data_IF_594039050153
#
_entry.id   IF_594039050153
#
_cell.length_a   1.000
_cell.length_b   1.000
_cell.length_c   1.000
_cell.angle_alpha   90.00
_cell.angle_beta   90.00
_cell.angle_gamma   90.00
#
_symmetry.space_group_name_H-M   'P 1'
#
loop_
_entity.id
_entity.type
_entity.pdbx_description
1 polymer ?
#
# COMPACT_ATOMS: atom_id res chain seq x y z
N UNK A 1 -22.98 -1.60 12.78
CA UNK A 1 -23.36 -0.69 13.85
C UNK A 1 -24.35 -1.07 15.14
N UNK A 2 -23.34 -0.45 16.01
CA UNK A 2 -24.25 -0.65 17.28
C UNK A 2 -24.69 -0.07 18.13
N UNK A 3 -25.47 0.21 19.04
CA UNK A 3 -25.38 1.12 20.29
C UNK A 3 -25.59 0.51 21.44
N UNK A 4 -24.57 0.32 22.22
CA UNK A 4 -25.08 -0.02 23.60
C UNK A 4 -24.82 -1.55 23.88
N UNK A 5 -23.80 -2.11 22.49
CA UNK A 5 -23.63 -3.24 22.81
C UNK A 5 -24.79 -4.22 21.81
N UNK A 6 -25.99 -3.28 21.45
CA UNK A 6 -27.21 -4.15 20.59
C UNK A 6 -26.54 -3.53 19.16
N UNK A 7 -27.26 -4.56 17.95
CA UNK A 7 -27.47 -3.93 16.45
C UNK A 7 -28.32 -2.87 16.59
N UNK A 8 -27.90 -1.64 15.72
CA UNK A 8 -28.75 -0.51 15.84
C UNK A 8 -29.09 -0.96 14.47
N UNK A 9 -30.71 -0.61 13.85
CA UNK A 9 -31.10 -0.92 12.48
C UNK A 9 -30.89 0.54 11.73
N UNK A 10 -30.30 0.54 10.91
CA UNK A 10 -30.16 2.03 10.62
C UNK A 10 -30.35 1.89 8.65
N UNK A 11 -30.66 3.13 8.09
CA UNK A 11 -30.89 3.52 6.61
C UNK A 11 -30.04 4.42 6.11
N UNK A 12 -29.06 4.03 5.26
CA UNK A 12 -28.24 4.86 4.38
C UNK A 12 -29.29 5.86 3.34
N UNK A 13 -28.83 7.17 3.70
CA UNK A 13 -29.31 7.84 2.43
C UNK A 13 -28.04 8.55 1.75
N UNK A 14 -28.21 8.58 0.23
CA UNK A 14 -26.76 8.86 -0.41
C UNK A 14 -25.20 7.96 0.53
N UNK A 15 -24.49 8.72 0.80
CA UNK A 15 -23.07 8.70 1.75
C UNK A 15 -23.12 9.17 3.14
N UNK A 16 -24.81 9.23 3.52
CA UNK A 16 -25.01 9.42 4.96
C UNK A 16 -25.88 8.60 5.73
N UNK A 17 -25.68 8.16 7.41
CA UNK A 17 -26.14 7.34 7.71
C UNK A 17 -26.52 8.47 9.11
N UNK A 18 -28.43 8.36 9.35
CA UNK A 18 -28.07 9.55 9.66
C UNK A 18 -29.34 8.94 11.01
N UNK A 19 -29.05 8.89 12.69
CA UNK A 19 -29.37 8.37 13.44
C UNK A 19 -30.02 9.17 14.36
N UNK A 20 -31.56 9.44 14.07
CA UNK A 20 -32.36 10.18 14.73
C UNK A 20 -32.88 9.76 16.40
N UNK A 21 -32.58 10.27 17.12
CA UNK A 21 -33.43 9.61 18.46
C UNK A 21 -33.07 10.42 20.01
N UNK A 22 -33.17 10.10 20.70
CA UNK A 22 -33.25 10.96 22.25
C UNK A 22 -31.50 10.11 22.82
N UNK A 23 -30.48 11.10 22.74
CA UNK A 23 -29.84 10.65 23.28
C UNK A 23 -29.52 10.79 24.74
N UNK A 24 -28.58 9.78 25.31
CA UNK A 24 -28.45 9.78 26.49
C UNK A 24 -26.99 9.78 27.16
N UNK A 25 -26.45 10.62 28.57
CA UNK A 25 -25.15 10.62 28.87
C UNK A 25 -24.89 8.73 28.87
N UNK A 26 -23.61 8.69 28.61
CA UNK A 26 -23.34 7.02 28.40
C UNK A 26 -23.07 6.45 27.22
N UNK A 27 -24.28 6.75 26.24
CA UNK A 27 -24.38 6.22 25.25
C UNK A 27 -23.38 6.26 24.35
N UNK A 28 -23.09 4.43 23.69
CA UNK A 28 -21.99 4.23 22.76
C UNK A 28 -22.25 3.69 21.84
N UNK A 29 -21.83 4.71 20.82
CA UNK A 29 -22.22 3.89 19.49
C UNK A 29 -20.70 3.35 18.56
N UNK A 30 -21.15 2.44 17.98
CA UNK A 30 -19.67 1.58 17.35
C UNK A 30 -19.73 1.18 16.32
N UNK A 31 -19.09 2.02 15.30
CA UNK A 31 -19.16 1.76 13.84
C UNK A 31 -18.19 0.84 13.56
N UNK A 32 -18.53 -0.30 12.97
CA UNK A 32 -17.13 -1.36 12.41
C UNK A 32 -17.06 -0.75 10.62
N UNK A 33 -15.90 -0.23 10.01
CA UNK A 33 -16.03 -0.47 8.34
C UNK A 33 -14.94 -1.36 8.37
N UNK A 34 -15.24 -1.82 6.97
CA UNK A 34 -14.37 -3.46 6.28
C UNK A 34 -13.36 -2.29 6.04
N UNK A 35 -12.12 -3.28 5.91
CA UNK A 35 -11.03 -2.96 5.44
C UNK A 35 -10.51 -4.34 4.49
N UNK A 36 -11.55 -3.99 3.70
CA UNK A 36 -11.15 -4.66 2.46
C UNK A 36 -9.57 -4.57 1.16
N UNK A 37 -9.30 -5.43 1.08
CA UNK A 37 -8.23 -5.44 0.09
C UNK A 37 -8.55 -5.31 -1.38
N UNK A 38 -8.13 -4.57 -2.15
CA UNK A 38 -8.32 -4.28 -3.52
C UNK A 38 -7.36 -3.72 -4.22
N UNK A 39 -7.19 -3.69 -5.33
CA UNK A 39 -6.70 -3.22 -6.79
C UNK A 39 -6.47 -2.33 -7.29
N UNK A 40 -6.41 -0.97 -7.03
CA UNK A 40 -6.57 -0.23 -8.59
C UNK A 40 -5.29 0.20 -9.32
N UNK A 41 -6.38 0.51 -10.73
CA UNK A 41 -5.33 1.04 -12.03
C UNK A 41 -4.97 2.12 -11.86
N UNK A 42 -3.76 2.28 -11.85
CA UNK A 42 -2.56 3.85 -11.82
C UNK A 42 -2.04 4.13 -13.43
N UNK A 43 -1.36 4.97 -13.52
CA UNK A 43 -0.88 5.47 -14.68
C UNK A 43 0.15 4.36 -15.67
N UNK A 44 -0.14 4.30 -16.63
CA UNK A 44 0.86 3.05 -18.02
C UNK A 44 0.34 1.67 -17.15
N UNK A 45 -1.11 1.46 -16.97
CA UNK A 45 -1.51 0.38 -16.34
C UNK A 45 -1.03 -0.46 -15.12
N UNK A 46 -0.25 0.27 -14.64
CA UNK A 46 0.01 -0.30 -12.91
C UNK A 46 -0.72 -0.87 -11.83
N UNK A 47 -0.28 -1.20 -10.94
CA UNK A 47 -1.34 -1.67 -9.84
C UNK A 47 -0.83 -1.40 -8.75
N UNK A 48 -1.63 -0.67 -8.19
CA UNK A 48 -1.66 -0.25 -6.54
C UNK A 48 -2.26 -1.20 -5.69
N UNK A 49 -1.94 -1.56 -4.19
CA UNK A 49 -2.84 -2.23 -3.54
C UNK A 49 -3.26 -1.57 -2.27
N UNK A 50 -4.26 -1.59 -1.86
CA UNK A 50 -5.14 -1.04 -1.14
C UNK A 50 -5.85 -1.95 -0.23
N UNK A 51 -6.29 -1.40 1.23
CA UNK A 51 -6.61 -2.01 2.18
C UNK A 51 -7.84 -1.07 2.51
N UNK A 52 -8.81 -0.88 2.12
CA UNK A 52 -9.87 0.45 3.13
C UNK A 52 -9.10 1.63 2.35
N UNK A 53 -9.19 2.80 3.09
CA UNK A 53 -8.86 3.99 2.44
C UNK A 53 -6.66 3.99 2.54
N UNK A 54 -6.46 2.96 2.95
CA UNK A 54 -4.97 2.82 2.48
C UNK A 54 -4.50 2.43 1.66
N UNK A 55 -3.37 3.22 0.84
CA UNK A 55 -2.61 2.83 -0.50
C UNK A 55 -1.17 2.22 0.38
N UNK A 56 -0.89 1.58 -0.55
CA UNK A 56 0.50 0.48 0.16
C UNK A 56 1.93 0.43 -0.74
N UNK A 57 3.04 0.69 -0.10
CA UNK A 57 4.20 0.57 -0.93
C UNK A 57 4.70 -0.38 -0.48
N UNK A 58 6.01 -0.73 -1.38
CA UNK A 58 6.67 -1.70 -1.27
C UNK A 58 7.90 -1.62 0.27
N UNK A 59 8.16 -2.85 0.61
CA UNK A 59 8.92 -2.17 2.01
C UNK A 59 10.06 -2.45 1.62
N UNK A 60 11.12 -1.24 1.43
CA UNK A 60 12.21 -0.81 1.04
C UNK A 60 13.39 -0.72 2.11
N UNK A 61 14.44 -0.71 2.46
CA UNK A 61 15.18 -0.45 3.25
C UNK A 61 16.07 0.96 2.59
N UNK A 62 16.30 1.84 3.29
CA UNK A 62 16.87 2.70 2.73
C UNK A 62 17.89 3.11 3.41
N UNK A 63 18.79 4.04 2.36
CA UNK A 63 20.44 3.87 2.43
C UNK A 63 20.61 5.39 2.49
N UNK A 64 20.65 6.53 3.49
CA UNK A 64 20.89 7.95 3.58
C UNK A 64 22.27 8.48 3.71
N UNK A 65 22.13 9.44 2.82
CA UNK A 65 23.28 10.23 2.46
C UNK A 65 23.11 11.52 2.78
N UNK A 66 24.14 11.96 3.38
CA UNK A 66 24.05 13.40 3.55
C UNK A 66 25.18 14.41 2.80
N UNK A 67 24.96 14.91 2.37
CA UNK A 67 25.82 16.26 1.75
C UNK A 67 25.74 17.52 1.79
N UNK A 68 26.49 18.50 1.21
CA UNK A 68 25.93 19.95 1.63
C UNK A 68 26.43 21.06 0.78
N UNK A 69 25.52 21.78 0.06
CA UNK A 69 25.32 22.65 -0.84
C UNK A 69 25.98 24.27 0.16
N UNK A 70 26.46 24.63 -0.80
CA UNK A 70 27.47 26.11 0.12
C UNK A 70 26.59 27.10 -0.40
N UNK A 71 25.07 27.40 -0.74
CA UNK A 71 24.13 28.05 -1.06
C UNK A 71 22.79 27.39 0.02
N UNK A 72 22.64 26.66 0.03
CA UNK A 72 21.60 25.82 0.48
C UNK A 72 21.73 25.00 1.21
N UNK A 73 22.84 24.57 2.19
CA UNK A 73 23.01 24.12 3.33
C UNK A 73 23.42 22.52 3.07
N UNK A 74 23.04 21.92 4.51
CA UNK A 74 22.95 20.32 4.57
C UNK A 74 21.61 19.89 3.87
N UNK A 75 21.98 18.91 3.15
CA UNK A 75 20.43 17.79 2.23
C UNK A 75 20.74 16.52 2.49
N UNK A 76 19.69 15.95 2.85
CA UNK A 76 20.04 14.45 2.60
C UNK A 76 19.46 13.71 1.23
N UNK A 77 20.18 12.59 0.93
CA UNK A 77 19.95 11.89 -0.14
C UNK A 77 19.80 10.65 0.01
N UNK A 78 18.22 10.06 -0.19
CA UNK A 78 18.03 8.84 -0.14
C UNK A 78 17.57 7.90 -0.91
N UNK A 79 18.17 6.62 -0.83
CA UNK A 79 18.49 5.97 -1.78
C UNK A 79 17.38 4.42 -1.46
N UNK A 80 16.65 3.75 -2.29
CA UNK A 80 16.71 2.69 -1.95
C UNK A 80 17.76 1.27 -1.87
N UNK A 81 17.29 0.20 -0.85
CA UNK A 81 18.70 -0.62 -0.61
C UNK A 81 17.84 -1.93 -0.93
N UNK A 82 17.87 -2.83 -1.88
CA UNK A 82 17.14 -4.26 -1.77
C UNK A 82 16.69 -4.15 -3.43
N UNK A 83 16.14 -5.27 -3.64
CA UNK A 83 15.43 -5.01 -4.82
C UNK A 83 13.80 -4.38 -4.73
N UNK A 84 14.03 -3.95 -5.53
CA UNK A 84 12.41 -2.65 -6.24
C UNK A 84 12.00 -3.33 -7.22
N UNK A 85 12.28 -4.08 -8.14
CA UNK A 85 11.77 -4.30 -9.51
C UNK A 85 10.90 -5.18 -9.75
N UNK A 86 9.83 -4.93 -8.59
CA UNK A 86 8.77 -6.32 -8.58
C UNK A 86 7.68 -5.89 -9.48
N UNK A 87 7.16 -7.08 -10.17
CA UNK A 87 5.82 -6.60 -10.84
C UNK A 87 4.41 -7.71 -10.03
N UNK A 88 3.48 -7.24 -9.79
CA UNK A 88 2.19 -7.82 -8.89
C UNK A 88 1.64 -9.13 -10.08
N UNK A 89 1.56 -10.35 -9.29
CA UNK A 89 1.07 -11.33 -10.07
C UNK A 89 -0.49 -11.13 -10.90
N UNK A 90 -0.74 -11.64 -11.77
CA UNK A 90 -2.13 -11.12 -12.27
C UNK A 90 -3.40 -11.64 -11.39
N UNK A 91 -3.30 -13.00 -10.76
CA UNK A 91 -4.09 -13.28 -9.60
C UNK A 91 -4.37 -12.26 -8.77
N UNK A 92 -3.11 -11.51 -8.53
CA UNK A 92 -3.33 -10.73 -6.73
C UNK A 92 -4.41 -9.25 -7.39
N UNK A 93 -4.13 -9.21 -8.92
CA UNK A 93 -4.76 -8.06 -9.57
C UNK A 93 -6.29 -8.49 -9.50
N UNK A 94 -6.74 -9.69 -9.90
CA UNK A 94 -7.98 -10.31 -10.58
C UNK A 94 -8.76 -10.88 -8.83
N UNK A 95 -7.55 -11.59 -7.70
CA UNK A 95 -8.58 -11.83 -6.95
C UNK A 95 -7.43 -11.36 -5.36
N UNK A 96 -7.28 -9.91 -5.34
CA UNK A 96 -6.98 -9.33 -4.15
C UNK A 96 -6.88 -10.13 -2.77
N UNK A 97 -7.88 -10.48 -2.29
CA UNK A 97 -8.25 -10.92 -1.10
C UNK A 97 -7.85 -12.61 -1.10
N UNK A 98 -8.11 -13.00 -1.81
CA UNK A 98 -7.29 -14.55 -1.52
C UNK A 98 -5.64 -14.90 -1.94
N UNK A 99 -5.04 -13.51 -2.53
CA UNK A 99 -3.62 -13.80 -2.58
C UNK A 99 -2.90 -12.50 -1.92
N UNK A 100 -3.57 -11.85 -1.30
CA UNK A 100 -2.71 -10.92 -0.43
C UNK A 100 -3.03 -11.45 1.12
N UNK A 101 -1.98 -11.18 1.85
CA UNK A 101 -2.22 -11.72 3.35
C UNK A 101 -1.93 -10.23 4.22
N UNK A 102 -2.83 -10.38 4.88
CA UNK A 102 -2.70 -8.73 6.05
C UNK A 102 -2.22 -9.22 7.13
N UNK A 103 -0.92 -8.68 7.98
CA UNK A 103 -0.37 -9.01 9.33
C UNK A 103 -0.26 -7.58 9.57
N UNK A 104 -1.14 -8.03 10.84
CA UNK A 104 -0.89 -6.91 11.92
C UNK A 104 0.30 -7.45 12.71
N UNK A 105 1.36 -6.46 12.63
CA UNK A 105 2.80 -6.32 13.06
C UNK A 105 3.06 -5.44 14.56
N UNK A 106 2.20 -4.42 14.60
CA UNK A 106 2.69 -3.69 15.71
C UNK A 106 1.37 -3.02 15.91
N UNK A 107 0.86 -2.59 17.11
CA UNK A 107 -0.52 -1.85 17.89
C UNK A 107 -0.06 -0.08 17.26
N UNK A 108 -0.68 0.56 16.53
CA UNK A 108 -0.66 1.98 17.00
C UNK A 108 -1.15 2.38 18.39
N UNK A 109 -0.30 2.94 19.04
CA UNK A 109 0.17 3.25 20.48
C UNK A 109 0.23 5.25 20.07
N UNK A 110 0.24 5.52 21.50
CA UNK A 110 0.06 7.11 21.40
C UNK A 110 1.60 7.29 21.16
N UNK A 111 2.39 7.04 20.76
CA UNK A 111 4.06 7.04 20.17
C UNK A 111 4.18 6.96 18.42
N UNK A 112 2.97 6.35 18.38
CA UNK A 112 3.49 6.52 16.70
C UNK A 112 4.10 7.27 16.04
N UNK A 113 4.75 6.58 15.00
CA UNK A 113 5.95 7.60 13.75
C UNK A 113 5.42 7.16 13.24
N UNK A 114 5.47 8.07 12.12
CA UNK A 114 5.09 7.52 10.79
C UNK A 114 6.29 7.34 9.90
N UNK A 115 7.15 6.01 9.79
CA UNK A 115 8.53 5.67 9.68
C UNK A 115 8.07 3.89 8.88
N UNK A 116 9.09 3.81 8.85
CA UNK A 116 9.46 2.06 8.30
C UNK A 116 9.15 1.04 9.73
N UNK A 117 9.81 1.68 10.83
CA UNK A 117 9.94 0.67 11.82
C UNK A 117 8.74 0.59 12.69
N UNK A 118 8.01 1.77 12.34
CA UNK A 118 6.70 1.88 13.66
C UNK A 118 5.52 1.26 12.35
N UNK A 119 5.66 0.90 11.01
CA UNK A 119 4.37 0.48 10.42
C UNK A 119 3.93 -0.49 10.81
N UNK A 120 2.32 -0.33 11.39
CA UNK A 120 2.13 -0.98 12.03
C UNK A 120 1.09 -2.16 11.47
N UNK A 121 0.95 -2.14 10.27
CA UNK A 121 0.19 -3.07 9.20
C UNK A 121 1.18 -3.74 7.93
N UNK A 122 1.42 -4.55 7.78
CA UNK A 122 2.10 -5.38 6.22
C UNK A 122 1.21 -6.17 5.63
N UNK A 123 1.30 -6.36 4.06
CA UNK A 123 0.59 -7.15 3.88
C UNK A 123 1.91 -7.79 2.88
N UNK A 124 1.54 -9.28 2.63
CA UNK A 124 2.65 -9.66 1.85
C UNK A 124 1.85 -10.05 0.51
N UNK A 125 2.50 -9.56 -0.61
CA UNK A 125 1.91 -10.10 -1.96
C UNK A 125 2.83 -10.55 -2.55
N UNK A 126 2.08 -11.57 -3.43
CA UNK A 126 3.48 -12.69 -4.39
C UNK A 126 3.72 -11.91 -5.87
N UNK A 127 5.06 -11.80 -5.72
CA UNK A 127 5.34 -11.01 -7.12
C UNK A 127 6.60 -11.54 -7.86
N UNK A 128 6.81 -11.04 -9.14
CA UNK A 128 8.33 -11.54 -9.82
C UNK A 128 8.80 -10.47 -9.91
N UNK A 129 10.69 -10.58 -9.87
CA UNK A 129 11.41 -9.71 -10.46
C UNK A 129 11.55 -9.37 -11.53
N UNK A 130 11.53 -8.27 -12.19
CA UNK A 130 12.00 -7.76 -13.89
C UNK A 130 13.41 -7.12 -13.60
N UNK A 131 14.06 -8.32 -14.13
CA UNK A 131 15.58 -7.22 -14.20
C UNK A 131 15.93 -6.78 -15.10
N UNK A 132 14.88 -6.49 -16.54
CA UNK A 132 14.62 -5.08 -17.33
C UNK A 132 14.38 -4.31 -16.32
N UNK A 133 13.89 -4.11 -15.82
CA UNK A 133 12.94 -3.00 -14.59
C UNK A 133 14.17 -2.33 -14.25
N UNK A 134 15.15 -1.45 -14.76
CA UNK A 134 15.95 -0.15 -14.21
C UNK A 134 16.48 1.52 -13.75
N UNK A 135 16.34 0.98 -13.02
CA UNK A 135 16.57 3.24 -12.84
C UNK A 135 17.19 3.53 -14.24
N UNK A 136 16.91 4.66 -14.66
CA UNK A 136 16.99 5.70 -15.86
C UNK A 136 17.15 7.18 -15.20
N UNK A 137 18.29 7.91 -15.68
CA UNK A 137 18.13 9.11 -15.16
C UNK A 137 17.57 9.30 -13.64
N UNK A 138 18.03 8.78 -12.73
CA UNK A 138 17.43 8.87 -11.25
C UNK A 138 15.96 8.56 -11.24
N UNK A 139 15.12 8.19 -12.58
CA UNK A 139 13.75 7.66 -11.77
C UNK A 139 13.45 6.22 -12.46
N UNK A 140 12.90 5.36 -12.02
CA UNK A 140 12.47 4.00 -12.44
C UNK A 140 11.22 3.76 -13.42
N UNK A 141 11.62 4.45 -14.93
CA UNK A 141 10.26 4.44 -15.92
C UNK A 141 9.56 3.44 -15.38
N UNK A 142 8.06 2.96 -15.50
CA UNK A 142 7.11 2.07 -15.82
C UNK A 142 7.50 1.04 -16.76
N UNK A 143 7.24 -0.21 -16.65
CA UNK A 143 7.57 -1.19 -17.66
C UNK A 143 6.27 -1.20 -18.52
N UNK A 144 6.74 -0.98 -20.01
CA UNK A 144 5.67 -0.77 -21.22
C UNK A 144 4.84 -2.08 -21.18
N UNK A 145 3.63 -2.26 -21.30
CA UNK A 145 2.61 -2.72 -20.88
C UNK A 145 1.99 -3.48 -22.25
N UNK A 146 1.12 -4.23 -22.84
CA UNK A 146 0.53 -4.90 -23.77
C UNK A 146 -0.87 -3.52 -23.84
N UNK A 147 -1.78 -4.02 -24.51
CA UNK A 147 -3.03 -3.24 -24.44
C UNK A 147 -4.11 -4.23 -23.37
N UNK A 148 -3.49 -5.50 -23.26
CA UNK A 148 -4.27 -5.95 -21.84
C UNK A 148 -3.27 -5.66 -20.54
N UNK A 149 -2.55 -4.65 -20.38
CA UNK A 149 -2.35 -3.62 -19.62
C UNK A 149 -1.46 -4.67 -18.83
N UNK A 150 -0.57 -5.73 -19.06
CA UNK A 150 0.32 -7.11 -18.79
C UNK A 150 1.38 -6.44 -19.53
N UNK A 151 2.49 -6.73 -18.45
CA UNK A 151 3.92 -6.96 -18.91
C UNK A 151 4.21 -8.14 -19.76
N UNK A 152 4.55 -8.14 -20.45
CA UNK A 152 5.16 -9.40 -21.77
C UNK A 152 7.03 -9.39 -21.50
N UNK A 153 7.83 -8.55 -20.94
CA UNK A 153 9.19 -9.25 -21.26
C UNK A 153 9.56 -9.82 -20.27
N UNK A 154 10.99 -10.64 -19.88
CA UNK A 154 11.47 -11.35 -19.13
C UNK A 154 11.54 -10.95 -17.72
N UNK A 155 10.71 -11.87 -16.96
CA UNK A 155 10.72 -11.87 -15.56
C UNK A 155 11.20 -13.33 -14.97
N UNK A 156 11.81 -13.11 -13.64
CA UNK A 156 12.49 -14.07 -12.91
C UNK A 156 11.44 -15.35 -12.63
N UNK A 157 11.97 -16.65 -13.18
CA UNK A 157 10.62 -17.58 -12.83
C UNK A 157 9.92 -17.97 -12.08
N UNK A 158 11.10 -17.88 -10.99
CA UNK A 158 11.05 -17.58 -9.55
C UNK A 158 9.86 -16.51 -8.61
N UNK A 159 8.37 -16.86 -8.30
CA UNK A 159 7.99 -16.17 -7.68
C UNK A 159 8.39 -15.75 -6.11
N UNK A 160 8.35 -14.74 -5.69
CA UNK A 160 8.49 -14.14 -4.19
C UNK A 160 7.39 -13.62 -3.57
N UNK A 161 7.34 -14.08 -2.34
CA UNK A 161 6.12 -12.49 -1.47
C UNK A 161 7.15 -11.06 -0.95
N UNK A 162 6.47 -10.35 -1.80
CA UNK A 162 7.58 -9.27 -1.07
C UNK A 162 6.26 -8.50 0.20
N UNK A 163 7.05 -7.60 0.75
CA UNK A 163 6.18 -7.58 1.63
C UNK A 163 5.80 -5.76 1.74
N UNK A 164 4.34 -5.22 1.43
CA UNK A 164 3.74 -3.88 1.62
C UNK A 164 3.80 -3.24 2.88
N UNK A 165 3.96 -2.03 3.08
CA UNK A 165 3.46 -1.29 4.33
C UNK A 165 2.72 -0.03 3.75
N UNK A 166 2.03 0.91 4.84
CA UNK A 166 1.25 1.87 4.60
C UNK A 166 1.77 2.57 3.75
N UNK A 167 1.34 3.55 2.66
CA UNK A 167 2.51 4.59 1.88
C UNK A 167 2.82 5.61 2.77
N UNK A 168 2.45 6.09 3.62
CA UNK A 168 3.21 6.95 4.80
C UNK A 168 4.09 6.69 5.70
N UNK A 169 4.51 5.27 5.75
CA UNK A 169 5.57 4.70 6.72
C UNK A 169 7.03 5.25 5.47
N UNK A 170 6.66 4.95 4.24
CA UNK A 170 7.72 5.36 3.95
C UNK A 170 8.42 6.51 2.87
N UNK A 171 9.37 6.90 2.52
CA UNK A 171 10.00 7.63 1.88
C UNK A 171 10.74 7.62 0.37
N UNK A 172 11.37 6.52 0.52
CA UNK A 172 11.36 5.89 -1.15
C UNK A 172 10.69 5.33 -1.54
N UNK A 173 9.45 5.16 -2.50
CA UNK A 173 8.13 4.37 -2.68
C UNK A 173 8.37 3.41 -3.92
N UNK A 174 8.07 2.39 -4.23
CA UNK A 174 7.33 1.67 -5.11
C UNK A 174 5.59 1.26 -4.93
N UNK A 175 5.01 1.96 -5.56
CA UNK A 175 3.43 1.78 -5.24
C UNK A 175 2.31 1.42 -6.46
N UNK A 176 3.25 1.88 -7.69
CA UNK A 176 2.36 1.66 -8.87
C UNK A 176 3.47 0.07 -9.85
N UNK A 177 2.84 -0.99 -9.40
CA UNK A 177 3.53 -1.88 -10.09
C UNK A 177 3.20 -2.68 -11.29
N UNK A 178 3.97 -2.99 -12.23
CA UNK A 178 3.74 -3.53 -13.55
C UNK A 178 2.82 -4.56 -13.09
N UNK A 179 1.79 -5.72 -14.06
CA UNK A 179 1.03 -6.32 -13.71
C UNK A 179 2.13 -7.58 -14.33
N UNK A 180 2.45 -9.10 -14.10
CA UNK A 180 3.21 -10.07 -14.81
C UNK A 180 2.26 -11.01 -14.33
N UNK A 181 2.54 -12.42 -15.63
CA UNK A 181 2.14 -13.91 -15.67
C UNK A 181 2.84 -14.69 -14.34
#
# INVERSE_FOLDING_TARGET
>A
LTLNGQALPFQQKGQLVVIERNWKNGDKLLLQLPMELTTSNWGKNSRSVERGPLVYALKLQEEWKMDQEAAEGMYYSVFPKGDWNYGLLESVVKEPGKNLEVKMVKPVTNNFIWNLSHAPIEISAPAKKIPGWKMFNETAPQPVTDRTGIYKGPVDEKEERVTLVPFGCTKVRIVAFPVVK
#
